data_IF_012583142779
#
_entry.id   IF_012583142779
#
_cell.length_a   1.000
_cell.length_b   1.000
_cell.length_c   1.000
_cell.angle_alpha   90.00
_cell.angle_beta   90.00
_cell.angle_gamma   90.00
#
_symmetry.space_group_name_H-M   'P 1'
#
loop_
_entity.id
_entity.type
_entity.pdbx_description
1 polymer ?
#
# COMPACT_ATOMS: atom_id res chain seq x y z
N UNK A 1 -19.42 -11.52 -7.35
CA UNK A 1 -18.34 -12.03 -6.76
C UNK A 1 -17.75 -11.31 -6.24
N UNK A 2 -17.38 -10.22 -5.22
CA UNK A 2 -16.39 -9.66 -4.67
C UNK A 2 -14.95 -10.51 -5.05
N UNK A 3 -13.97 -10.18 -5.48
CA UNK A 3 -12.48 -10.78 -5.23
C UNK A 3 -11.83 -9.90 -3.90
N UNK A 4 -11.80 -10.34 -2.76
CA UNK A 4 -11.09 -9.59 -2.05
C UNK A 4 -9.50 -10.74 -1.51
N UNK A 5 -9.46 -11.47 -2.70
CA UNK A 5 -8.05 -11.90 -2.26
C UNK A 5 -7.86 -12.67 -4.24
N UNK A 6 -6.63 -12.27 -4.31
CA UNK A 6 -6.21 -12.54 -6.06
C UNK A 6 -5.08 -13.05 -6.13
N UNK A 7 -4.40 -13.32 -7.00
CA UNK A 7 -3.35 -14.39 -7.09
C UNK A 7 -2.50 -13.27 -8.35
N UNK A 8 -1.10 -12.72 -8.53
CA UNK A 8 -0.52 -11.93 -9.56
C UNK A 8 0.73 -12.51 -9.13
N UNK A 9 1.98 -13.29 -10.46
CA UNK A 9 3.41 -13.57 -10.44
C UNK A 9 3.19 -14.00 -9.08
N UNK A 10 2.48 -15.36 -8.81
CA UNK A 10 2.88 -16.11 -7.52
C UNK A 10 2.44 -15.70 -6.71
N UNK A 11 2.16 -14.49 -6.33
CA UNK A 11 2.12 -13.78 -4.94
C UNK A 11 0.59 -14.12 -4.60
N UNK A 12 0.10 -13.85 -3.39
CA UNK A 12 -1.32 -13.66 -2.85
C UNK A 12 -1.81 -12.22 -2.76
N UNK A 13 -2.06 -11.50 -2.98
CA UNK A 13 -2.61 -9.94 -2.81
C UNK A 13 -4.38 -9.63 -2.05
N UNK A 14 -4.28 -9.08 -1.15
CA UNK A 14 -6.03 -8.65 -0.44
C UNK A 14 -6.16 -7.55 -0.42
N UNK A 15 -7.31 -7.20 -0.93
CA UNK A 15 -8.08 -6.25 -1.77
C UNK A 15 -8.90 -5.61 -0.61
N UNK A 16 -8.82 -4.66 0.27
CA UNK A 16 -9.51 -4.16 1.25
C UNK A 16 -10.50 -3.55 1.29
N UNK A 17 -10.39 -2.70 -0.11
CA UNK A 17 -11.34 -1.40 -0.08
C UNK A 17 -10.95 -0.82 -1.76
N UNK A 18 -12.34 -0.29 -2.16
CA UNK A 18 -12.19 0.82 -3.00
C UNK A 18 -11.66 2.30 -2.48
N UNK A 19 -11.72 2.58 -1.47
CA UNK A 19 -11.54 4.22 -0.88
C UNK A 19 -10.13 4.34 -1.35
N UNK A 20 -9.53 5.16 -1.44
CA UNK A 20 -8.85 5.86 -1.49
C UNK A 20 -8.48 7.66 -1.20
N UNK A 21 -7.62 8.27 -0.55
CA UNK A 21 -7.22 9.35 -0.74
C UNK A 21 -6.74 10.11 -1.65
N UNK A 22 -6.54 9.69 -2.65
CA UNK A 22 -5.47 9.78 -3.96
C UNK A 22 -6.62 9.74 -4.98
N UNK A 23 -6.48 10.26 -5.94
CA UNK A 23 -6.94 10.14 -7.35
C UNK A 23 -5.89 10.63 -8.52
N UNK A 24 -4.76 10.06 -8.31
CA UNK A 24 -3.78 9.54 -9.13
C UNK A 24 -4.07 9.29 -10.80
N UNK A 25 -3.36 10.28 -11.54
CA UNK A 25 -3.37 10.14 -12.69
C UNK A 25 -2.76 8.98 -13.61
N UNK A 26 -1.87 8.22 -12.60
CA UNK A 26 -1.66 7.42 -13.50
C UNK A 26 -1.93 5.76 -12.26
N UNK A 27 -3.04 5.93 -11.87
CA UNK A 27 -3.70 4.75 -11.37
C UNK A 27 -3.86 3.81 -12.02
N UNK A 28 -4.13 2.50 -11.52
CA UNK A 28 -4.19 1.19 -12.49
C UNK A 28 -5.91 1.10 -12.49
N UNK A 29 -6.34 1.57 -11.53
CA UNK A 29 -8.40 1.60 -11.96
C UNK A 29 -8.66 2.42 -12.96
N UNK A 30 -7.65 3.40 -13.23
CA UNK A 30 -8.29 4.40 -14.27
C UNK A 30 -8.14 3.96 -15.46
N UNK A 31 -7.48 2.70 -15.72
CA UNK A 31 -6.88 2.45 -17.08
C UNK A 31 -7.16 1.24 -17.48
N UNK A 32 -7.41 0.23 -16.68
CA UNK A 32 -7.64 -1.25 -16.13
C UNK A 32 -9.10 -1.71 -15.41
N UNK A 33 -10.05 -2.12 -15.97
CA UNK A 33 -10.95 -2.50 -15.23
C UNK A 33 -10.44 -3.81 -14.70
N UNK A 34 -9.52 -4.49 -15.08
CA UNK A 34 -9.22 -5.98 -14.75
C UNK A 34 -7.78 -5.70 -14.13
N UNK A 35 -7.03 -6.59 -13.51
CA UNK A 35 -6.06 -7.54 -13.02
C UNK A 35 -6.04 -8.89 -14.04
N UNK A 36 -5.01 -8.78 -14.89
CA UNK A 36 -4.72 -10.34 -15.82
C UNK A 36 -6.58 -11.23 -15.42
N UNK A 37 -7.70 -10.37 -16.06
CA UNK A 37 -8.66 -10.65 -16.25
C UNK A 37 -9.93 -10.63 -14.84
N UNK A 38 -9.21 -10.39 -13.27
CA UNK A 38 -9.89 -10.39 -12.36
C UNK A 38 -10.22 -8.87 -11.93
N UNK A 39 -11.55 -8.90 -11.75
CA UNK A 39 -12.39 -7.21 -11.63
C UNK A 39 -11.99 -7.32 -9.70
N UNK A 40 -11.09 -6.11 -9.40
CA UNK A 40 -11.00 -5.76 -8.35
C UNK A 40 -11.88 -4.75 -7.77
N UNK A 41 -13.38 -4.33 -8.48
CA UNK A 41 -13.97 -3.49 -7.89
C UNK A 41 -14.71 -4.27 -6.78
N UNK A 42 -14.82 -4.23 -5.59
CA UNK A 42 -15.96 -4.73 -4.57
C UNK A 42 -17.03 -3.84 -4.16
N UNK A 43 -18.06 -4.53 -4.16
CA UNK A 43 -19.56 -3.73 -3.54
C UNK A 43 -19.69 -3.49 -2.27
N UNK A 44 -18.78 -4.31 -1.77
CA UNK A 44 -18.98 -4.10 -0.25
C UNK A 44 -17.17 -4.46 0.18
N UNK A 45 -16.91 -3.57 1.57
CA UNK A 45 -15.33 -4.27 1.99
C UNK A 45 -15.86 -5.29 3.15
N UNK A 46 -14.75 -6.15 3.15
CA UNK A 46 -14.47 -7.32 3.52
C UNK A 46 -15.25 -7.51 4.86
N UNK A 47 -15.96 -8.64 5.53
CA UNK A 47 -14.88 -8.95 7.37
C UNK A 47 -13.99 -9.73 6.74
N UNK A 48 -13.42 -9.87 8.07
CA UNK A 48 -12.35 -10.86 8.27
C UNK A 48 -12.32 -12.00 7.84
N UNK A 49 -13.57 -12.74 8.06
CA UNK A 49 -13.91 -14.08 7.76
C UNK A 49 -13.91 -13.90 6.07
N UNK A 50 -14.69 -12.92 5.35
CA UNK A 50 -14.68 -12.55 4.03
C UNK A 50 -13.44 -13.20 3.34
N UNK A 51 -11.86 -12.41 3.67
CA UNK A 51 -10.93 -12.24 3.00
C UNK A 51 -10.02 -14.07 3.82
N UNK A 52 -10.45 -14.79 4.62
CA UNK A 52 -9.88 -15.79 4.98
C UNK A 52 -10.86 -16.69 4.13
N UNK A 53 -11.96 -17.21 4.16
CA UNK A 53 -12.45 -17.66 3.37
C UNK A 53 -11.85 -18.06 1.73
N UNK A 54 -11.50 -16.80 1.20
CA UNK A 54 -11.53 -16.56 0.15
C UNK A 54 -9.80 -16.65 0.09
N UNK A 55 -8.93 -17.00 0.92
CA UNK A 55 -7.62 -17.68 0.72
C UNK A 55 -7.38 -18.87 0.23
N UNK A 56 -6.43 -19.47 -0.70
CA UNK A 56 -5.99 -20.58 -1.04
C UNK A 56 -5.64 -21.92 -0.12
N UNK A 57 -6.05 -22.64 -0.35
CA UNK A 57 -6.56 -24.00 0.83
C UNK A 57 -4.95 -24.22 0.57
N UNK A 58 -4.10 -24.39 -0.25
CA UNK A 58 -2.79 -24.54 -0.12
C UNK A 58 -1.84 -23.21 -0.29
N UNK A 59 -1.72 -22.18 0.45
CA UNK A 59 -1.08 -21.53 0.25
C UNK A 59 0.87 -21.28 0.39
N UNK A 60 1.01 -22.29 0.73
CA UNK A 60 2.53 -22.78 0.44
C UNK A 60 3.34 -23.03 -1.22
N UNK A 61 1.82 -22.99 -1.85
CA UNK A 61 1.98 -23.55 -3.69
C UNK A 61 2.93 -21.42 -3.99
N UNK A 62 2.58 -20.78 -3.65
CA UNK A 62 2.84 -19.16 -3.79
C UNK A 62 3.59 -18.59 -2.70
N UNK A 63 4.38 -17.22 -3.19
CA UNK A 63 5.15 -16.90 -2.29
C UNK A 63 5.28 -16.68 -0.74
N UNK A 64 5.69 -17.03 0.35
CA UNK A 64 5.56 -16.75 1.54
C UNK A 64 4.42 -15.41 1.54
N UNK A 65 4.99 -14.01 1.33
CA UNK A 65 4.56 -12.71 1.04
C UNK A 65 3.13 -12.59 0.68
N UNK A 66 2.16 -12.59 1.48
CA UNK A 66 0.63 -11.80 1.70
C UNK A 66 0.73 -10.69 1.39
N UNK A 67 0.35 -9.76 0.41
CA UNK A 67 -0.08 -8.24 -0.03
C UNK A 67 -1.15 -7.42 0.22
N UNK A 68 -1.31 -7.12 1.18
CA UNK A 68 -2.55 -5.57 1.41
C UNK A 68 -2.22 -4.83 0.23
N UNK A 69 -3.15 -4.67 -1.06
CA UNK A 69 -2.75 -4.22 -2.21
C UNK A 69 -4.10 -4.17 -2.87
N UNK A 70 -4.78 -3.23 -3.78
CA UNK A 70 -5.81 -3.51 -4.61
C UNK A 70 -6.20 -1.58 -4.86
N UNK A 71 -7.36 -1.75 -5.54
CA UNK A 71 -7.97 -0.24 -6.01
C UNK A 71 -7.94 0.59 -4.71
N UNK A 72 -8.33 0.53 -3.71
CA UNK A 72 -8.35 1.24 -2.93
C UNK A 72 -6.81 1.79 -1.95
N UNK A 73 -7.00 2.16 -0.99
CA UNK A 73 -5.81 2.10 0.00
C UNK A 73 -5.85 1.14 1.22
N UNK A 74 -5.23 0.57 1.76
CA UNK A 74 -5.55 -0.49 2.44
C UNK A 74 -5.79 -0.04 3.96
N UNK A 75 -5.22 0.78 4.45
CA UNK A 75 -5.52 1.83 5.37
C UNK A 75 -6.84 2.19 5.87
N UNK A 76 -7.63 1.77 4.77
CA UNK A 76 -9.10 2.63 5.28
C UNK A 76 -9.96 1.19 5.92
N UNK A 77 -9.50 0.65 5.79
CA UNK A 77 -9.98 -0.99 6.41
C UNK A 77 -8.86 -1.33 7.54
N UNK A 78 -8.64 -0.58 8.32
CA UNK A 78 -7.39 -0.62 9.11
C UNK A 78 -7.67 -1.82 10.20
N UNK A 79 -9.04 -2.08 11.07
CA UNK A 79 -9.31 -3.33 11.84
C UNK A 79 -9.52 -4.80 11.12
N UNK A 80 -9.67 -4.68 9.67
CA UNK A 80 -9.78 -6.11 9.04
C UNK A 80 -8.23 -6.54 8.68
N UNK A 81 -7.62 -5.03 8.41
CA UNK A 81 -6.02 -5.37 7.68
C UNK A 81 -5.05 -5.75 9.07
N UNK A 82 -5.58 -5.45 10.19
CA UNK A 82 -4.54 -6.00 11.34
C UNK A 82 -5.25 -7.47 11.85
N UNK A 83 -6.57 -7.77 11.80
CA UNK A 83 -7.25 -8.95 12.09
C UNK A 83 -6.52 -10.01 11.18
N UNK A 84 -6.59 -9.66 10.27
CA UNK A 84 -6.15 -10.42 8.99
C UNK A 84 -4.52 -11.31 8.87
N UNK A 85 -4.09 -9.74 8.86
CA UNK A 85 -2.42 -9.91 9.40
C UNK A 85 -1.92 -11.07 10.63
N UNK A 86 -2.91 -10.27 11.47
CA UNK A 86 -2.51 -11.22 13.04
C UNK A 86 -2.94 -12.89 12.23
N UNK A 87 -4.22 -13.45 11.60
CA UNK A 87 -3.98 -14.56 11.31
C UNK A 87 -3.13 -15.28 10.28
N UNK A 88 -2.68 -14.60 9.15
CA UNK A 88 -1.24 -14.87 8.65
C UNK A 88 -0.26 -15.29 9.15
N UNK A 89 0.36 -14.15 10.24
CA UNK A 89 1.77 -14.26 11.01
C UNK A 89 1.35 -15.73 11.80
N UNK A 90 -0.08 -16.53 12.75
CA UNK A 90 -0.37 -17.35 13.02
C UNK A 90 0.24 -18.66 11.94
N UNK A 91 0.05 -18.64 10.89
CA UNK A 91 -0.12 -19.76 10.09
C UNK A 91 1.68 -19.22 9.26
N UNK A 92 2.84 -18.69 9.92
CA UNK A 92 4.01 -18.26 8.89
C UNK A 92 4.08 -17.71 8.11
N UNK A 93 3.32 -17.29 7.64
CA UNK A 93 3.31 -15.69 6.13
C UNK A 93 3.63 -14.57 7.18
N UNK A 94 4.28 -14.55 6.06
CA UNK A 94 5.18 -12.76 6.20
C UNK A 94 3.90 -11.62 5.18
N UNK A 95 3.77 -10.29 5.77
CA UNK A 95 2.92 -9.72 5.62
C UNK A 95 3.90 -8.05 4.76
N UNK A 96 3.14 -7.84 3.77
CA UNK A 96 2.97 -6.16 3.52
C UNK A 96 1.83 -5.45 2.95
N UNK A 97 2.42 -4.61 3.23
CA UNK A 97 1.68 -3.18 2.80
C UNK A 97 1.87 -2.01 1.50
N UNK A 98 1.37 -2.38 1.08
CA UNK A 98 1.56 -1.15 -0.46
C UNK A 98 0.76 -0.05 -0.05
N UNK A 99 1.05 1.30 0.42
CA UNK A 99 0.33 2.57 1.04
C UNK A 99 0.73 3.83 0.58
N UNK A 100 -0.32 4.48 0.38
CA UNK A 100 -0.04 6.12 0.01
C UNK A 100 0.74 6.82 1.39
N UNK A 101 0.87 6.27 2.20
CA UNK A 101 1.63 6.42 3.47
C UNK A 101 0.45 7.72 4.65
N UNK A 102 -0.61 7.46 4.06
CA UNK A 102 -1.62 9.03 4.77
C UNK A 102 -2.48 8.41 5.85
N UNK A 103 -1.84 7.14 6.17
CA UNK A 103 -3.05 6.13 7.46
C UNK A 103 -3.23 7.17 8.48
N UNK A 104 -2.45 8.47 9.00
CA UNK A 104 -2.57 9.15 10.36
C UNK A 104 -3.35 10.00 9.79
N UNK A 105 -3.43 10.82 8.41
CA UNK A 105 -4.43 11.90 7.77
C UNK A 105 -5.90 11.12 8.12
N UNK A 106 -5.70 10.30 7.58
CA UNK A 106 -7.12 9.14 7.06
C UNK A 106 -7.56 9.06 8.72
N UNK A 107 -7.12 8.33 9.62
CA UNK A 107 -8.18 8.08 10.56
C UNK A 107 -7.69 9.49 11.97
N UNK A 108 -6.75 10.68 11.63
CA UNK A 108 -7.06 12.03 12.31
C UNK A 108 -5.95 11.77 13.75
N UNK A 109 -5.15 10.40 13.79
CA UNK A 109 -4.41 10.05 14.75
C UNK A 109 -3.08 9.02 14.31
N UNK A 110 -2.67 9.06 14.67
CA UNK A 110 -1.13 8.07 14.96
C UNK A 110 -1.63 6.68 15.13
N UNK A 111 -2.00 5.80 14.21
CA UNK A 111 -1.93 4.59 13.56
C UNK A 111 -0.54 3.70 13.35
N UNK A 112 0.61 4.58 13.22
CA UNK A 112 1.03 3.58 12.93
C UNK A 112 1.94 2.41 13.65
N UNK A 113 1.82 2.27 15.40
CA UNK A 113 1.82 1.17 15.87
C UNK A 113 1.03 0.03 15.43
N UNK A 114 0.11 0.17 15.05
CA UNK A 114 -1.09 -1.25 14.48
C UNK A 114 0.04 -1.40 12.66
N UNK A 115 0.32 -0.28 11.85
CA UNK A 115 0.70 -0.58 10.93
C UNK A 115 2.27 -1.76 10.91
N UNK A 116 3.08 -1.44 11.92
CA UNK A 116 4.27 -1.94 12.17
C UNK A 116 3.71 -3.20 13.24
N UNK A 117 2.88 -3.47 13.86
CA UNK A 117 3.05 -4.44 14.18
C UNK A 117 2.15 -5.56 12.85
N UNK A 118 1.32 -5.13 12.14
CA UNK A 118 0.40 -6.05 11.06
C UNK A 118 1.51 -6.20 9.74
N UNK A 119 2.70 -5.51 9.52
CA UNK A 119 3.36 -5.37 8.45
C UNK A 119 4.61 -5.50 8.76
N UNK A 120 5.07 -6.93 8.15
CA UNK A 120 6.77 -7.16 7.65
C UNK A 120 7.37 -6.06 7.05
N UNK A 121 6.70 -5.52 6.05
CA UNK A 121 6.95 -5.16 4.89
C UNK A 121 6.06 -3.20 4.80
N UNK A 122 6.40 -2.25 4.62
CA UNK A 122 5.68 -1.17 4.86
C UNK A 122 6.46 -0.41 3.26
N UNK A 123 5.75 -0.75 2.40
CA UNK A 123 5.75 0.23 1.12
C UNK A 123 4.90 0.90 0.84
N UNK A 124 6.26 2.12 0.87
CA UNK A 124 5.02 3.78 0.71
C UNK A 124 5.24 4.46 -0.48
N UNK A 125 4.38 4.65 -1.18
CA UNK A 125 4.26 5.08 -2.11
C UNK A 125 4.40 6.52 -2.32
N UNK A 126 5.84 7.10 -2.47
CA UNK A 126 6.41 8.16 -2.21
C UNK A 126 6.19 9.30 -4.01
N UNK A 127 6.27 8.12 -4.62
CA UNK A 127 5.61 8.58 -6.21
C UNK A 127 6.27 10.06 -6.69
N UNK A 128 6.41 11.00 -5.74
CA UNK A 128 7.39 12.31 -6.31
C UNK A 128 8.15 12.91 -5.64
N UNK A 129 8.57 13.72 -6.54
CA UNK A 129 9.87 14.42 -5.33
C UNK A 129 9.61 15.57 -4.51
N UNK A 130 8.43 16.23 -4.15
CA UNK A 130 8.28 16.97 -3.44
C UNK A 130 6.49 17.44 -3.49
N UNK A 131 6.01 18.37 -2.72
CA UNK A 131 4.53 18.45 -2.30
C UNK A 131 3.41 18.99 -3.42
N UNK A 132 4.66 19.42 -4.16
CA UNK A 132 3.68 20.56 -5.34
C UNK A 132 3.45 19.41 -6.24
N UNK A 133 4.08 18.20 -6.92
CA UNK A 133 4.36 17.44 -7.58
C UNK A 133 3.62 16.36 -7.31
N UNK A 134 3.49 16.03 -6.41
CA UNK A 134 2.20 14.82 -5.49
C UNK A 134 1.47 15.06 -5.81
N UNK A 135 1.05 16.94 -5.09
CA UNK A 135 -0.75 17.33 -5.34
C UNK A 135 -0.99 17.41 -6.52
N UNK A 136 -0.28 17.56 -7.69
CA UNK A 136 -0.54 17.74 -8.78
C UNK A 136 -1.09 16.11 -9.90
N UNK A 137 -0.17 15.27 -9.58
CA UNK A 137 -0.17 13.58 -9.88
C UNK A 137 -0.98 13.01 -9.04
N UNK A 138 -0.54 12.65 -7.56
CA UNK A 138 -1.70 12.08 -6.83
C UNK A 138 -3.01 12.54 -6.37
N UNK A 139 -3.21 13.96 -6.71
CA UNK A 139 -4.55 14.73 -6.50
C UNK A 139 -5.33 14.26 -4.85
N UNK A 140 -4.74 14.24 -3.69
CA UNK A 140 -4.99 14.01 -2.83
C UNK A 140 -6.02 14.63 -2.35
N UNK A 141 -6.88 14.15 -1.26
CA UNK A 141 -8.39 14.74 -0.62
C UNK A 141 -7.02 16.06 0.36
N UNK A 142 -6.27 15.68 0.94
CA UNK A 142 -5.39 16.31 1.69
C UNK A 142 -4.76 17.57 1.02
N UNK A 143 -4.79 17.78 0.02
CA UNK A 143 -4.09 18.68 -1.11
C UNK A 143 -2.55 18.45 -0.20
N UNK A 144 -1.91 19.83 -0.36
CA UNK A 144 0.29 19.80 -0.27
C UNK A 144 -0.02 18.75 1.26
N UNK A 145 -0.33 18.59 1.77
CA UNK A 145 -0.07 18.18 3.53
C UNK A 145 -0.47 16.92 3.51
N UNK A 146 -0.60 16.38 2.78
CA UNK A 146 -0.32 14.64 2.12
C UNK A 146 1.00 13.90 2.10
N UNK A 147 1.77 14.98 0.99
CA UNK A 147 3.19 14.57 1.31
C UNK A 147 3.98 14.81 2.43
N UNK A 148 3.62 15.83 3.63
CA UNK A 148 4.28 15.82 4.63
C UNK A 148 4.23 14.55 5.43
N UNK A 149 2.39 14.36 5.42
CA UNK A 149 1.81 13.52 6.20
C UNK A 149 2.85 12.07 5.76
N UNK A 150 2.48 11.75 4.38
CA UNK A 150 3.31 10.28 4.18
C UNK A 150 4.69 10.31 4.93
N UNK A 151 5.74 11.44 4.58
CA UNK A 151 6.99 11.46 4.91
C UNK A 151 6.99 11.28 6.90
N UNK A 152 5.82 11.50 7.41
CA UNK A 152 5.77 11.94 8.83
C UNK A 152 5.29 10.46 9.12
N UNK A 153 4.46 9.94 8.40
CA UNK A 153 4.07 8.41 8.46
C UNK A 153 5.52 7.39 8.69
N UNK A 154 5.81 7.25 7.17
CA UNK A 154 7.49 6.46 7.07
C UNK A 154 8.25 6.56 7.84
N UNK A 155 8.47 8.20 8.77
CA UNK A 155 9.51 8.54 9.81
C UNK A 155 9.01 7.62 10.95
N UNK A 156 7.56 7.90 11.56
CA UNK A 156 7.42 6.99 12.37
C UNK A 156 7.17 5.67 12.60
N UNK A 157 7.11 5.08 11.48
CA UNK A 157 6.91 3.46 11.34
C UNK A 157 7.96 3.00 11.54
N UNK A 158 9.47 3.86 10.29
CA UNK A 158 11.08 3.58 11.17
C UNK A 158 11.10 3.52 12.28
N UNK A 159 10.93 4.88 13.03
CA UNK A 159 11.58 4.91 14.59
C UNK A 159 11.19 3.46 15.04
N UNK A 160 9.58 2.80 15.24
CA UNK A 160 9.29 1.54 15.62
C UNK A 160 9.70 0.35 15.70
N UNK A 161 10.84 0.90 14.46
CA UNK A 161 11.11 -0.66 14.16
C UNK A 161 10.79 -1.47 12.70
N UNK A 162 9.94 -0.77 12.18
CA UNK A 162 8.99 -0.68 10.68
C UNK A 162 9.98 -1.31 9.96
N UNK A 163 9.73 -1.89 8.66
CA UNK A 163 10.98 -2.14 7.76
C UNK A 163 10.23 -1.17 6.76
N UNK A 164 10.37 -0.17 6.37
CA UNK A 164 9.87 1.16 5.24
C UNK A 164 10.61 0.76 4.08
N UNK A 165 9.81 0.81 3.22
CA UNK A 165 10.21 1.10 1.83
C UNK A 165 9.46 2.12 1.15
N UNK A 166 10.47 3.32 0.58
CA UNK A 166 9.74 3.78 -0.38
C UNK A 166 9.89 3.60 -2.04
N UNK A 167 8.43 3.81 -2.68
CA UNK A 167 8.48 3.47 -4.20
C UNK A 167 8.00 4.54 -4.92
N UNK A 168 8.37 4.27 -6.20
CA UNK A 168 8.08 5.48 -6.87
C UNK A 168 8.04 4.80 -8.48
N UNK A 169 7.57 5.34 -9.80
CA UNK A 169 7.62 4.89 -10.99
C UNK A 169 8.20 5.73 -11.66
N UNK A 170 8.88 4.76 -13.13
CA UNK A 170 9.96 5.55 -13.57
C UNK A 170 9.49 6.43 -13.95
N UNK A 171 7.91 6.70 -14.73
CA UNK A 171 7.52 7.95 -15.45
C UNK A 171 7.58 8.88 -14.82
N UNK A 172 8.27 9.63 -13.82
CA UNK A 172 8.24 10.74 -12.92
C UNK A 172 9.27 11.30 -13.65
N UNK A 173 10.31 11.01 -14.35
CA UNK A 173 11.45 11.02 -14.82
C UNK A 173 12.80 10.87 -14.17
N UNK A 174 13.79 10.77 -14.54
CA UNK A 174 15.42 11.08 -14.35
C UNK A 174 15.64 11.37 -13.34
N UNK A 175 15.38 12.62 -13.04
CA UNK A 175 15.84 14.05 -12.20
C UNK A 175 14.78 14.07 -10.98
N UNK A 176 13.63 13.66 -11.57
CA UNK A 176 12.90 13.39 -9.74
C UNK A 176 13.19 12.07 -9.12
N UNK A 177 13.36 11.21 -9.87
CA UNK A 177 13.55 10.10 -9.24
C UNK A 177 15.16 10.02 -8.61
N UNK A 178 15.67 10.76 -8.92
CA UNK A 178 17.13 11.18 -8.35
C UNK A 178 17.06 11.94 -6.86
N UNK A 179 15.78 13.07 -7.36
CA UNK A 179 15.42 13.46 -6.06
C UNK A 179 14.67 12.34 -5.05
N UNK A 180 13.82 12.04 -5.38
CA UNK A 180 13.33 10.73 -4.52
C UNK A 180 14.23 10.31 -3.94
N UNK A 181 15.57 9.61 -4.71
CA UNK A 181 16.40 9.32 -3.80
C UNK A 181 17.45 9.68 -2.88
N UNK A 182 17.94 11.04 -3.23
CA UNK A 182 18.27 11.88 -2.17
C UNK A 182 17.86 11.97 -0.75
N UNK A 183 15.94 11.92 -0.84
CA UNK A 183 15.51 12.15 0.19
C UNK A 183 15.31 10.62 0.72
N UNK A 184 15.30 9.55 0.26
CA UNK A 184 15.13 8.07 0.86
C UNK A 184 16.20 8.29 1.50
N UNK A 185 17.92 8.39 1.11
CA UNK A 185 19.33 8.47 1.31
C UNK A 185 19.07 8.95 2.77
N UNK A 186 19.02 10.30 2.66
CA UNK A 186 19.08 11.38 3.89
C UNK A 186 17.95 10.39 4.90
N UNK A 187 17.09 9.78 4.60
CA UNK A 187 15.96 9.46 5.73
C UNK A 187 16.17 8.00 6.20
N UNK A 188 17.43 7.11 5.30
CA UNK A 188 18.12 5.95 5.71
C UNK A 188 16.83 4.84 5.08
N UNK A 189 15.94 5.37 4.08
CA UNK A 189 14.81 4.65 3.69
C UNK A 189 15.18 3.86 2.43
N UNK A 190 15.17 2.99 2.06
CA UNK A 190 15.53 1.97 0.59
C UNK A 190 14.47 2.70 -0.09
N UNK A 191 14.86 2.88 -1.41
CA UNK A 191 13.61 3.70 -2.55
C UNK A 191 13.86 2.41 -3.91
N UNK A 192 12.66 1.84 -4.16
CA UNK A 192 12.26 0.85 -5.00
C UNK A 192 11.42 1.66 -6.24
N UNK A 193 12.33 1.90 -7.48
CA UNK A 193 11.90 2.66 -8.72
C UNK A 193 11.25 1.00 -9.08
N UNK A 194 9.79 1.25 -9.93
CA UNK A 194 9.47 0.45 -9.90
C UNK A 194 8.75 0.81 -11.98
N UNK A 195 8.99 0.24 -12.75
CA UNK A 195 8.59 0.23 -14.11
C UNK A 195 7.14 0.97 -14.12
N UNK A 196 6.26 1.58 -15.25
CA UNK A 196 5.01 2.18 -15.38
C UNK A 196 4.30 0.50 -16.19
N UNK A 197 3.25 0.45 -15.54
CA UNK A 197 2.60 -1.16 -16.47
C UNK A 197 1.69 -0.09 -17.31
#
# INVERSE_FOLDING_TARGET
>A
MNNYVYILNNKIYINLTNRCSNKCDFCIRLNHKDMDGQVLWIDEEPTVEDVIDQLPQNMDDYDNEVVFCGYGEPTYNLETLDEVASYLHCIDKTTRINTNGQANLIHGQDVTDVIVTSCDVINVSLNESNADKYQQHCKSKFGKSAYDGLIEFATLCKQRGGNVVFSVVDSIGEKDVAECQKLADKMGIPLRVRKKQ
#
